data_IF_917511776957
#
_entry.id   IF_917511776957
#
_cell.length_a   1.000
_cell.length_b   1.000
_cell.length_c   1.000
_cell.angle_alpha   90.00
_cell.angle_beta   90.00
_cell.angle_gamma   90.00
#
_symmetry.space_group_name_H-M   'P 1'
#
loop_
_entity.id
_entity.type
_entity.pdbx_description
1 polymer ?
#
# COMPACT_ATOMS: atom_id res chain seq x y z
N UNK A 1 24.87 -23.87 1.51
CA UNK A 1 24.03 -23.02 1.68
C UNK A 1 23.75 -21.85 0.99
N UNK A 2 24.42 -21.59 0.09
CA UNK A 2 24.20 -19.55 -0.21
C UNK A 2 24.04 -19.68 -1.94
N UNK A 3 23.96 -20.38 -2.38
CA UNK A 3 23.30 -20.84 -4.11
C UNK A 3 21.77 -20.18 -4.03
N UNK A 4 20.91 -20.47 -3.17
CA UNK A 4 19.23 -19.55 -3.25
C UNK A 4 19.98 -18.24 -2.78
N UNK A 5 20.30 -17.61 -2.36
CA UNK A 5 20.74 -16.42 -2.10
C UNK A 5 20.50 -14.97 -3.46
N UNK A 6 21.55 -15.41 -4.51
CA UNK A 6 21.79 -15.28 -5.55
C UNK A 6 20.74 -15.35 -6.41
N UNK A 7 19.78 -16.29 -6.64
CA UNK A 7 18.59 -16.39 -7.20
C UNK A 7 17.37 -15.03 -7.45
N UNK A 8 17.01 -14.88 -8.74
CA UNK A 8 15.81 -13.99 -8.39
C UNK A 8 14.98 -14.19 -7.14
N UNK A 9 14.42 -15.74 -7.46
CA UNK A 9 13.56 -15.77 -5.78
C UNK A 9 14.19 -15.97 -4.88
N UNK A 10 15.67 -15.90 -4.27
CA UNK A 10 16.08 -15.64 -3.63
C UNK A 10 16.42 -14.53 -2.91
N UNK A 11 16.25 -13.37 -4.05
CA UNK A 11 16.53 -11.95 -4.00
C UNK A 11 15.33 -11.31 -3.52
N UNK A 12 14.03 -11.28 -4.08
CA UNK A 12 12.65 -11.45 -3.86
C UNK A 12 12.00 -11.60 -2.41
N UNK A 13 12.34 -12.95 -2.17
CA UNK A 13 12.15 -13.99 -0.68
C UNK A 13 12.81 -12.82 0.22
N UNK A 14 14.41 -12.28 0.06
CA UNK A 14 14.51 -11.22 0.97
C UNK A 14 13.89 -10.19 1.22
N UNK A 15 13.51 -9.91 0.28
CA UNK A 15 12.27 -8.34 0.08
C UNK A 15 11.39 -8.28 0.88
N UNK A 16 10.60 -9.66 0.54
CA UNK A 16 9.53 -10.17 1.22
C UNK A 16 9.79 -9.98 2.53
N UNK A 17 10.93 -10.39 3.31
CA UNK A 17 11.26 -10.25 4.93
C UNK A 17 11.33 -9.20 5.30
N UNK A 18 11.94 -7.75 4.52
CA UNK A 18 11.83 -6.10 5.39
C UNK A 18 10.55 -5.99 5.13
N UNK A 19 10.53 -5.98 6.30
CA UNK A 19 9.00 -5.17 7.03
C UNK A 19 9.59 -3.77 7.87
N UNK A 20 9.47 -2.59 7.09
CA UNK A 20 9.48 -1.35 7.13
C UNK A 20 8.56 -1.30 8.37
N UNK A 21 7.10 -1.52 8.20
CA UNK A 21 6.11 -1.16 9.16
C UNK A 21 6.25 -2.12 10.49
N UNK A 22 7.27 -2.73 10.97
CA UNK A 22 7.44 -3.28 12.25
C UNK A 22 8.20 -2.19 13.00
N UNK A 23 8.70 -0.77 12.53
CA UNK A 23 8.76 0.07 12.86
C UNK A 23 8.19 1.01 13.34
N UNK A 24 6.69 0.88 13.07
CA UNK A 24 5.59 2.07 13.41
C UNK A 24 4.10 0.94 14.03
N UNK A 25 3.90 1.68 14.60
CA UNK A 25 2.18 0.91 15.38
C UNK A 25 0.97 0.49 14.67
N UNK A 26 1.24 1.00 13.66
CA UNK A 26 0.45 0.29 12.14
C UNK A 26 0.59 -0.55 11.42
N UNK A 27 -0.26 -1.84 11.14
CA UNK A 27 0.18 -2.54 9.80
C UNK A 27 0.41 -2.02 8.55
N UNK A 28 1.16 -2.78 7.64
CA UNK A 28 0.86 -1.95 6.33
C UNK A 28 -0.08 -1.80 5.71
N UNK A 29 -1.62 -2.75 6.40
CA UNK A 29 -3.06 -2.44 5.79
C UNK A 29 -3.55 -0.98 6.67
N UNK A 30 -3.21 -1.21 7.91
CA UNK A 30 -3.86 0.36 8.46
C UNK A 30 -3.37 1.17 7.36
N UNK A 31 -1.73 1.52 8.07
CA UNK A 31 -0.85 2.52 7.62
C UNK A 31 -1.51 3.13 5.92
N UNK A 32 -1.98 1.98 4.43
CA UNK A 32 -2.19 2.36 3.14
C UNK A 32 -3.63 2.75 3.05
N UNK A 33 -4.56 2.84 4.06
CA UNK A 33 -5.91 2.90 4.63
C UNK A 33 -5.76 4.53 4.52
N UNK A 34 -5.28 4.65 5.90
CA UNK A 34 -4.98 5.74 6.35
C UNK A 34 -4.18 7.22 5.33
N UNK A 35 -3.39 6.48 4.76
CA UNK A 35 -2.37 7.35 3.63
C UNK A 35 -3.23 7.63 2.44
N UNK A 36 -4.34 6.26 1.78
CA UNK A 36 -5.39 6.74 0.77
C UNK A 36 -6.26 7.72 1.43
N UNK A 37 -6.84 8.10 2.67
CA UNK A 37 -7.13 8.79 3.04
C UNK A 37 -7.37 10.30 3.22
N UNK A 38 -5.85 10.34 4.03
CA UNK A 38 -4.78 11.64 4.16
C UNK A 38 -4.66 12.68 2.57
N UNK A 39 -4.21 11.17 1.38
CA UNK A 39 -4.33 12.04 -0.22
C UNK A 39 -5.41 12.75 -0.52
N UNK A 40 -6.60 11.55 -0.20
CA UNK A 40 -7.88 12.09 -1.01
C UNK A 40 -8.63 13.29 -0.18
N UNK A 41 -7.95 14.45 0.95
CA UNK A 41 -8.69 15.01 1.75
C UNK A 41 -9.18 16.00 1.43
N UNK A 42 -8.02 16.72 0.31
CA UNK A 42 -7.47 17.85 -0.60
C UNK A 42 -8.75 17.86 -1.24
N UNK A 43 -9.29 16.98 -2.44
CA UNK A 43 -9.80 16.57 -2.87
C UNK A 43 -11.45 15.99 -3.02
N UNK A 44 -11.73 15.74 -1.63
CA UNK A 44 -12.83 15.33 -1.13
C UNK A 44 -12.84 16.02 0.58
N UNK A 45 -13.32 16.51 0.89
CA UNK A 45 -13.39 17.25 2.22
C UNK A 45 -14.51 15.89 3.40
N UNK A 46 -15.26 15.81 2.17
CA UNK A 46 -16.21 14.84 2.74
C UNK A 46 -15.68 13.32 3.51
N UNK A 47 -14.52 13.13 2.81
CA UNK A 47 -13.59 11.53 3.05
C UNK A 47 -13.50 10.51 2.00
N UNK A 48 -13.38 9.75 2.17
CA UNK A 48 -13.12 8.69 0.88
C UNK A 48 -14.22 7.31 1.30
N UNK A 49 -15.02 7.17 0.55
CA UNK A 49 -16.23 6.41 0.76
C UNK A 49 -15.21 4.42 0.64
N UNK A 50 -15.87 3.79 1.74
CA UNK A 50 -15.29 2.67 1.57
C UNK A 50 -15.33 1.62 0.59
N UNK A 51 -16.40 2.30 -0.57
CA UNK A 51 -16.15 1.67 -1.54
C UNK A 51 -14.97 1.94 -2.60
N UNK A 52 -14.78 3.12 -2.37
CA UNK A 52 -12.97 3.96 -3.28
C UNK A 52 -12.27 3.36 -2.35
N UNK A 53 -12.03 2.95 -1.50
CA UNK A 53 -10.69 2.31 -0.44
C UNK A 53 -10.79 0.89 -0.45
N UNK A 54 -11.87 0.48 -1.12
CA UNK A 54 -11.83 -1.04 -1.17
C UNK A 54 -11.41 -1.23 -2.38
N UNK A 55 -11.72 -0.51 -4.03
CA UNK A 55 -11.09 -0.78 -4.97
C UNK A 55 -9.75 -0.02 -5.23
N UNK A 56 -9.23 0.90 -4.47
CA UNK A 56 -7.59 1.64 -4.52
C UNK A 56 -7.01 0.54 -3.62
N UNK A 57 -7.82 -0.11 -2.79
CA UNK A 57 -6.36 -1.22 -2.13
C UNK A 57 -6.64 -2.74 -2.73
N UNK A 58 -7.25 -3.19 -3.49
CA UNK A 58 -7.50 -4.49 -4.50
C UNK A 58 -6.81 -5.63 -3.77
N UNK A 59 -8.47 -5.30 -1.88
CA UNK A 59 -8.58 -6.11 -1.39
C UNK A 59 -9.55 -6.31 -1.25
N UNK A 60 -10.54 -7.52 -0.30
CA UNK A 60 -11.95 -8.43 -0.38
C UNK A 60 -12.40 -6.87 0.97
N UNK A 61 -13.30 -6.59 0.24
CA UNK A 61 -14.39 -5.93 1.17
C UNK A 61 -14.40 -5.96 2.82
N UNK A 62 -14.63 -7.17 3.27
CA UNK A 62 -13.99 -7.41 4.15
C UNK A 62 -12.85 -7.89 5.13
N UNK A 63 -12.33 -7.38 4.72
CA UNK A 63 -10.49 -7.23 5.10
C UNK A 63 -10.64 -5.45 5.28
N UNK A 64 -10.99 -4.73 4.21
CA UNK A 64 -10.91 -3.77 4.35
C UNK A 64 -11.70 -2.89 5.35
N UNK A 65 -12.90 -3.69 5.86
CA UNK A 65 -14.24 -3.26 6.64
C UNK A 65 -13.71 -3.49 8.22
N UNK A 66 -12.82 -4.46 8.07
CA UNK A 66 -12.14 -4.85 9.55
C UNK A 66 -11.01 -3.84 9.98
N UNK A 67 -9.87 -4.03 8.92
CA UNK A 67 -9.59 -2.71 8.90
C UNK A 67 -9.74 -1.77 9.49
N UNK A 68 -10.69 -0.84 9.15
CA UNK A 68 -11.30 0.17 9.33
C UNK A 68 -11.93 0.42 10.46
N UNK A 69 -12.83 -0.69 11.21
CA UNK A 69 -12.68 -1.09 12.68
C UNK A 69 -11.81 -0.89 13.40
N UNK A 70 -10.53 -1.06 12.90
CA UNK A 70 -9.40 -1.46 13.95
C UNK A 70 -8.90 0.30 13.89
N UNK A 71 -8.97 0.63 13.08
CA UNK A 71 -8.68 2.05 13.38
C UNK A 71 -9.65 3.16 13.69
N UNK A 72 -10.98 2.77 12.99
CA UNK A 72 -11.94 3.48 14.43
C UNK A 72 -11.87 3.17 15.85
N UNK A 73 -11.49 2.11 16.13
CA UNK A 73 -11.30 1.81 17.87
C UNK A 73 -9.77 2.41 18.64
N UNK A 74 -9.00 2.76 17.49
CA UNK A 74 -8.12 3.46 18.03
C UNK A 74 -7.98 4.86 17.98
N UNK A 75 -9.18 4.89 17.63
CA UNK A 75 -9.43 6.77 17.23
C UNK A 75 -9.00 7.10 16.15
N UNK A 76 -7.71 6.81 15.41
CA UNK A 76 -7.61 7.41 14.01
C UNK A 76 -8.53 7.56 12.83
N UNK A 77 -9.41 7.12 12.75
CA UNK A 77 -10.39 7.92 11.49
C UNK A 77 -11.50 7.63 12.42
N UNK A 78 -13.17 8.30 11.48
CA UNK A 78 -14.83 8.38 12.00
C UNK A 78 -15.14 8.10 10.80
N UNK A 79 -15.80 7.15 10.73
CA UNK A 79 -16.99 7.06 9.75
C UNK A 79 -18.23 7.26 9.86
N UNK A 80 -18.82 7.91 8.68
CA UNK A 80 -20.19 8.69 8.66
C UNK A 80 -20.98 8.26 7.40
N UNK A 81 -22.31 8.04 7.63
CA UNK A 81 -22.83 7.14 6.68
C UNK A 81 -23.23 8.49 6.06
N UNK A 82 -23.42 8.16 4.72
CA UNK A 82 -23.68 9.87 3.74
C UNK A 82 -25.48 9.93 4.09
N UNK A 83 -25.94 11.16 4.25
CA UNK A 83 -27.22 11.74 4.36
C UNK A 83 -28.05 11.50 3.24
N UNK A 84 -27.66 11.52 2.03
CA UNK A 84 -27.96 11.89 1.15
C UNK A 84 -28.23 10.40 0.26
N UNK A 85 -27.23 9.29 0.45
CA UNK A 85 -27.07 8.33 0.18
C UNK A 85 -26.45 7.17 0.99
N UNK A 86 -27.27 6.56 1.79
CA UNK A 86 -27.19 5.69 2.86
C UNK A 86 -26.45 4.22 2.93
N UNK A 87 -25.87 4.10 1.26
CA UNK A 87 -25.41 3.12 0.79
C UNK A 87 -23.64 3.81 0.75
N UNK A 88 -23.30 4.73 0.85
CA UNK A 88 -22.05 5.09 0.94
C UNK A 88 -21.54 5.42 2.53
N UNK A 89 -20.64 5.16 2.95
CA UNK A 89 -19.83 5.33 4.60
C UNK A 89 -18.48 6.45 3.80
N UNK A 90 -18.60 7.87 4.42
CA UNK A 90 -17.29 7.97 4.15
C UNK A 90 -16.57 7.90 5.26
N UNK A 91 -14.93 7.74 4.99
CA UNK A 91 -14.00 7.49 5.96
C UNK A 91 -13.49 8.99 5.93
N UNK A 92 -12.95 9.65 7.50
CA UNK A 92 -12.12 10.80 7.44
C UNK A 92 -10.90 10.47 8.37
N UNK A 93 -9.88 10.78 8.19
CA UNK A 93 -9.16 11.03 9.31
C UNK A 93 -9.56 11.68 10.79
N UNK A 94 -9.29 11.61 11.87
CA UNK A 94 -9.24 12.26 13.21
C UNK A 94 -7.69 13.05 13.47
N UNK A 95 -7.73 13.76 13.93
CA UNK A 95 -6.92 14.93 14.63
C UNK A 95 -5.23 13.68 14.54
N UNK A 96 -5.76 12.45 15.69
CA UNK A 96 -4.75 11.72 15.79
C UNK A 96 -4.22 10.88 14.89
N UNK A 97 -5.52 10.57 13.89
CA UNK A 97 -5.10 10.34 12.49
C UNK A 97 -4.20 10.49 11.17
N UNK A 98 -4.28 11.83 11.74
CA UNK A 98 -3.50 12.83 10.87
C UNK A 98 -1.85 12.85 11.26
N UNK A 99 -1.51 12.94 12.81
CA UNK A 99 -0.36 12.84 13.71
C UNK A 99 0.04 12.12 13.08
N UNK A 100 -0.67 10.56 13.35
CA UNK A 100 0.13 9.30 13.45
C UNK A 100 0.38 9.14 11.15
N UNK A 101 -0.17 9.36 10.42
CA UNK A 101 0.15 9.03 8.86
C UNK A 101 1.53 10.31 8.77
N UNK A 102 1.34 11.56 9.52
CA UNK A 102 1.99 11.93 9.26
C UNK A 102 3.75 11.43 9.39
N UNK A 103 3.28 11.06 10.47
CA UNK A 103 4.61 10.10 11.27
C UNK A 103 5.12 9.13 10.71
N UNK A 104 3.99 8.17 10.24
CA UNK A 104 4.77 7.11 9.41
C UNK A 104 4.98 7.69 8.10
N UNK A 105 4.77 8.53 7.67
CA UNK A 105 5.05 8.91 5.96
C UNK A 105 7.00 9.91 6.17
N UNK A 106 6.98 10.38 7.82
CA UNK A 106 8.26 10.84 7.76
C UNK A 106 9.31 9.60 8.28
N UNK A 107 8.89 8.54 8.99
CA UNK A 107 9.79 7.59 9.16
C UNK A 107 10.16 7.01 7.55
N UNK A 108 8.91 6.53 6.72
CA UNK A 108 9.14 5.59 5.62
C UNK A 108 9.93 6.64 4.67
N UNK A 109 9.74 8.01 4.60
CA UNK A 109 10.74 8.91 3.86
C UNK A 109 12.50 8.74 4.43
N UNK A 110 12.42 8.70 5.58
CA UNK A 110 13.97 9.03 6.54
C UNK A 110 14.33 6.98 5.79
N UNK A 111 13.31 5.83 6.18
CA UNK A 111 14.33 4.85 5.91
C UNK A 111 14.33 4.68 4.20
N UNK A 112 13.38 5.49 3.21
CA UNK A 112 13.82 6.00 1.38
C UNK A 112 15.05 6.29 1.51
N UNK A 113 15.29 7.57 2.08
CA UNK A 113 16.42 8.64 1.78
C UNK A 113 18.03 7.58 2.34
N UNK A 114 17.96 6.51 3.76
CA UNK A 114 19.03 6.27 4.12
C UNK A 114 19.42 4.86 3.32
N UNK A 115 18.02 4.72 2.15
CA UNK A 115 18.46 3.86 1.09
C UNK A 115 19.10 4.18 0.10
N UNK A 116 18.81 5.23 -0.78
CA UNK A 116 19.14 6.14 -1.29
C UNK A 116 20.56 6.81 -1.50
N UNK A 117 20.87 6.88 -0.13
CA UNK A 117 22.64 7.08 0.04
C UNK A 117 23.39 6.26 0.21
N UNK A 118 22.81 5.25 -0.17
CA UNK A 118 23.85 4.16 -0.47
C UNK A 118 24.03 3.79 -2.05
N UNK A 119 23.45 4.84 -2.46
CA UNK A 119 23.45 4.37 -4.40
C UNK A 119 23.82 5.53 -4.69
N UNK A 120 24.71 5.62 -5.64
CA UNK A 120 25.45 7.18 -6.76
C UNK A 120 23.69 7.05 -7.07
N UNK A 121 23.66 8.33 -8.01
CA UNK A 121 22.23 8.24 -8.74
C UNK A 121 21.87 7.32 -10.10
N UNK A 122 23.54 7.64 -10.55
CA UNK A 122 23.47 6.58 -11.55
C UNK A 122 22.87 5.10 -11.73
N UNK A 123 23.34 4.68 -10.23
CA UNK A 123 22.94 3.17 -10.00
C UNK A 123 21.62 3.20 -9.40
N UNK A 124 20.88 4.59 -9.06
CA UNK A 124 19.82 4.60 -8.86
C UNK A 124 18.59 4.79 -9.84
N UNK A 125 18.95 5.41 -10.79
CA UNK A 125 18.41 5.22 -12.37
C UNK A 125 18.76 4.12 -12.90
N UNK A 126 19.50 3.61 -13.00
CA UNK A 126 19.87 1.95 -13.33
C UNK A 126 18.74 1.06 -12.85
N UNK A 127 19.05 0.81 -11.55
CA UNK A 127 18.21 0.02 -10.55
C UNK A 127 16.35 -0.14 -11.09
N UNK A 128 16.00 1.50 -11.23
CA UNK A 128 14.61 1.88 -11.35
C UNK A 128 14.03 1.27 -12.75
N UNK A 129 14.89 1.55 -13.85
CA UNK A 129 14.77 1.12 -15.04
C UNK A 129 14.71 -0.40 -15.48
N UNK A 130 15.92 -0.67 -14.47
CA UNK A 130 15.40 -2.53 -15.04
C UNK A 130 14.16 -3.17 -13.81
N UNK A 131 13.98 -2.58 -13.13
CA UNK A 131 12.61 -2.69 -11.99
C UNK A 131 11.22 -2.45 -12.60
N UNK A 132 11.07 -1.62 -13.51
CA UNK A 132 10.41 -1.04 -14.31
C UNK A 132 9.74 -2.12 -15.73
N UNK A 133 11.20 -2.34 -16.05
CA UNK A 133 11.26 -3.71 -17.00
C UNK A 133 11.11 -5.02 -16.34
N UNK A 134 11.03 -5.43 -15.65
CA UNK A 134 10.85 -6.51 -14.65
C UNK A 134 9.27 -6.84 -14.73
N UNK A 135 8.79 -5.47 -14.04
CA UNK A 135 6.95 -5.37 -13.61
C UNK A 135 6.87 -5.34 -14.80
N UNK A 136 7.01 -4.95 -16.10
CA UNK A 136 6.28 -5.31 -17.23
C UNK A 136 6.07 -6.52 -17.95
N UNK A 137 7.11 -6.88 -17.68
CA UNK A 137 7.65 -8.37 -18.37
C UNK A 137 6.91 -9.30 -18.01
N UNK A 138 6.93 -8.88 -16.22
CA UNK A 138 6.37 -9.98 -15.03
C UNK A 138 4.78 -9.71 -15.82
N UNK A 139 4.42 -9.01 -15.99
CA UNK A 139 2.64 -8.56 -15.67
C UNK A 139 2.36 -9.26 -17.23
N UNK A 140 3.66 -8.42 -18.53
CA UNK A 140 2.87 -9.66 -19.67
C UNK A 140 3.07 -11.30 -19.82
N UNK A 141 3.90 -11.61 -19.07
CA UNK A 141 3.92 -13.26 -18.89
C UNK A 141 2.67 -13.73 -17.96
N UNK A 142 2.30 -13.04 -17.04
CA UNK A 142 1.41 -13.10 -16.25
C UNK A 142 -0.20 -13.39 -17.42
N UNK A 143 -0.23 -12.55 -17.71
CA UNK A 143 -2.10 -12.54 -18.61
C UNK A 143 -1.52 -12.96 -19.99
N UNK A 144 -0.41 -13.61 -20.51
CA UNK A 144 -0.28 -14.82 -21.49
C UNK A 144 -0.67 -16.04 -20.88
N UNK A 145 0.07 -15.95 -19.50
CA UNK A 145 -0.40 -17.28 -19.02
C UNK A 145 -1.62 -17.49 -18.41
N UNK A 146 -2.32 -16.59 -18.17
CA UNK A 146 -3.93 -16.80 -17.89
C UNK A 146 -4.67 -16.95 -19.23
N UNK A 147 -4.50 -16.17 -20.55
CA UNK A 147 -5.16 -16.46 -21.58
C UNK A 147 -5.29 -17.80 -22.40
N UNK A 148 -3.74 -18.46 -22.35
CA UNK A 148 -3.63 -20.04 -22.12
C UNK A 148 -4.45 -21.02 -21.67
N UNK A 149 -4.83 -20.77 -20.21
CA UNK A 149 -5.77 -21.49 -19.40
C UNK A 149 -7.28 -21.23 -19.41
N UNK A 150 -7.19 -20.20 -20.02
CA UNK A 150 -8.97 -19.71 -20.41
C UNK A 150 -9.06 -20.29 -21.79
N UNK A 151 -8.05 -20.46 -22.45
CA UNK A 151 -8.59 -21.38 -23.61
C UNK A 151 -8.70 -23.03 -23.47
N UNK A 152 -8.15 -23.32 -22.93
CA UNK A 152 -7.44 -24.94 -22.45
C UNK A 152 -8.29 -25.45 -21.72
N UNK A 153 -9.42 -24.85 -21.09
CA UNK A 153 -10.52 -25.13 -19.78
C UNK A 153 -12.33 -24.59 -20.41
#
# INVERSE_FOLDING_TARGET
MDCEANTFFGVMNAFRGLNVFSLLPLSRQEYMLMFLVFRHRKTNPEGCTVSTLTRLMRVPQPAVSRTLRGLENNGYIRREVCREDRRNTYVTLTAAGEIEVQRANQLLEEFHRGIQKRFTQEESDQLMELLRRLYTAASEELDEMKGEKQANG
#
